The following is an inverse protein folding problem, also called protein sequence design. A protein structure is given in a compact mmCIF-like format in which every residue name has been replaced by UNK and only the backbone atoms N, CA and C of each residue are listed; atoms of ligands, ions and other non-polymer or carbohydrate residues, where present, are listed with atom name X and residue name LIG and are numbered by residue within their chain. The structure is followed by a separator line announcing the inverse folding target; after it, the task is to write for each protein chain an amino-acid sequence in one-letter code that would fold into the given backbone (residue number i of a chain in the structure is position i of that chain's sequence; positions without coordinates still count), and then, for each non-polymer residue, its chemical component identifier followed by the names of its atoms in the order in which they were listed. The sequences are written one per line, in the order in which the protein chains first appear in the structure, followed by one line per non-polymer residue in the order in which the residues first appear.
data_IF_020257348035
#
_entry.id   IF_020257348035
#
_cell.length_a   1.000
_cell.length_b   1.000
_cell.length_c   1.000
_cell.angle_alpha   90.00
_cell.angle_beta   90.00
_cell.angle_gamma   90.00
#
_symmetry.space_group_name_H-M   'P 1'
#
loop_
_entity.id
_entity.type
_entity.pdbx_description
1 polymer ?
#
# COMPACT_ATOMS: atom_id res chain seq x y z
N UNK A 1 1.78 -5.33 22.80
CA UNK A 1 0.67 -5.69 22.67
C UNK A 1 0.18 -5.68 21.47
N UNK A 2 0.02 -5.07 21.09
CA UNK A 2 -1.10 -4.58 19.64
C UNK A 2 -0.13 -5.74 18.30
N UNK A 3 1.07 -5.41 18.14
CA UNK A 3 2.00 -6.40 17.30
C UNK A 3 2.09 -7.37 17.26
N UNK A 4 1.96 -8.42 18.48
CA UNK A 4 1.78 -9.78 18.40
C UNK A 4 0.63 -10.26 18.45
N UNK A 5 -0.46 -9.61 18.74
CA UNK A 5 -1.66 -9.44 18.67
C UNK A 5 -2.14 -9.74 16.84
N UNK A 6 -1.94 -8.73 16.36
CA UNK A 6 -1.18 -8.32 14.54
C UNK A 6 -1.07 -9.49 13.75
N UNK A 7 -0.23 -10.01 14.16
CA UNK A 7 0.56 -10.74 13.73
C UNK A 7 -0.10 -12.58 13.91
N UNK A 8 -0.52 -12.69 15.05
CA UNK A 8 -1.51 -13.58 15.54
C UNK A 8 -2.78 -14.40 14.32
N UNK A 9 -3.85 -12.78 14.29
CA UNK A 9 -4.55 -12.48 13.56
C UNK A 9 -4.24 -13.33 12.15
N UNK A 10 -3.10 -12.62 11.50
CA UNK A 10 -2.52 -12.92 10.33
C UNK A 10 -2.39 -14.21 10.07
N UNK A 11 -1.63 -14.76 10.78
CA UNK A 11 -1.58 -15.99 10.78
C UNK A 11 -2.80 -17.57 10.81
N UNK A 12 -3.59 -16.86 11.72
CA UNK A 12 -4.90 -17.11 11.45
C UNK A 12 -5.69 -17.25 10.80
N UNK A 13 -5.65 -16.36 10.06
CA UNK A 13 -6.78 -15.90 9.12
C UNK A 13 -6.71 -16.59 8.03
N UNK A 14 -5.41 -17.03 7.73
CA UNK A 14 -5.26 -18.17 6.74
C UNK A 14 -6.17 -19.49 6.98
N UNK A 15 -5.92 -19.88 7.82
CA UNK A 15 -6.69 -21.13 8.34
C UNK A 15 -8.25 -20.94 8.00
N UNK A 16 -8.88 -20.06 7.98
CA UNK A 16 -10.51 -19.56 7.82
C UNK A 16 -10.80 -19.31 6.53
N UNK A 17 -9.90 -19.26 5.59
CA UNK A 17 -9.75 -18.76 4.29
C UNK A 17 -9.90 -17.33 4.25
N UNK A 18 -9.75 -16.42 5.56
CA UNK A 18 -9.55 -15.25 5.15
C UNK A 18 -8.48 -14.36 3.99
N UNK A 19 -8.75 -13.52 3.99
CA UNK A 19 -7.50 -12.30 2.89
C UNK A 19 -7.21 -11.08 4.55
N UNK A 20 -6.11 -11.28 5.35
CA UNK A 20 -5.90 -9.94 5.80
C UNK A 20 -5.35 -8.77 4.92
N UNK A 21 -5.54 -7.51 5.09
CA UNK A 21 -5.04 -6.66 4.21
C UNK A 21 -4.40 -5.36 5.20
N UNK A 22 -3.21 -4.93 5.15
CA UNK A 22 -2.72 -4.02 5.63
C UNK A 22 -2.65 -3.03 5.10
N UNK A 23 -3.05 -1.84 5.30
CA UNK A 23 -2.51 -0.51 4.90
C UNK A 23 -1.51 0.31 5.87
N UNK A 24 -0.86 1.02 5.40
CA UNK A 24 0.26 1.89 6.03
C UNK A 24 0.50 2.90 5.05
N UNK A 25 0.82 4.22 5.51
CA UNK A 25 1.78 5.57 5.03
C UNK A 25 3.11 5.62 5.45
N UNK A 26 3.68 4.83 6.36
CA UNK A 26 4.96 4.78 6.79
C UNK A 26 5.49 3.41 6.67
N UNK A 27 6.27 2.80 6.11
CA UNK A 27 7.20 1.99 6.64
C UNK A 27 7.91 1.95 7.67
N UNK A 28 8.72 3.15 7.67
CA UNK A 28 9.76 2.86 9.04
C UNK A 28 8.88 2.34 10.48
N UNK A 29 7.89 2.74 10.83
CA UNK A 29 6.83 2.38 11.47
C UNK A 29 6.85 0.80 11.69
N UNK A 30 6.00 0.19 9.88
CA UNK A 30 6.11 -1.07 9.89
C UNK A 30 7.35 -1.80 10.15
N UNK A 31 8.53 -1.05 9.39
CA UNK A 31 9.27 -1.87 10.02
C UNK A 31 10.05 -2.39 11.04
N UNK A 32 10.01 -0.90 12.01
CA UNK A 32 10.13 -0.40 13.47
C UNK A 32 10.06 -2.23 14.31
N UNK A 33 8.59 -2.89 14.37
CA UNK A 33 8.74 -4.34 14.75
C UNK A 33 8.98 -4.85 14.33
N UNK A 34 9.50 -5.84 14.99
CA UNK A 34 10.11 -7.38 14.18
C UNK A 34 8.59 -8.34 14.25
N UNK A 35 8.00 -8.12 14.86
CA UNK A 35 6.65 -9.07 14.79
C UNK A 35 5.60 -8.43 13.05
N UNK A 36 5.65 -7.37 13.22
CA UNK A 36 5.06 -6.55 11.98
C UNK A 36 5.86 -6.66 10.68
N UNK A 37 7.54 -6.37 10.40
CA UNK A 37 8.47 -7.18 9.72
C UNK A 37 8.40 -8.15 9.24
N UNK A 38 7.75 -9.41 9.82
CA UNK A 38 7.28 -10.83 9.67
C UNK A 38 6.02 -10.77 8.89
N UNK A 39 5.17 -9.70 9.30
CA UNK A 39 3.39 -10.12 8.64
C UNK A 39 3.93 -9.38 7.00
N UNK A 40 4.97 -8.47 6.45
CA UNK A 40 5.36 -7.62 5.47
C UNK A 40 6.04 -9.42 4.74
N UNK A 41 6.68 -9.27 5.11
CA UNK A 41 7.77 -10.78 4.90
C UNK A 41 6.84 -12.11 4.68
N UNK A 42 5.82 -12.17 5.37
CA UNK A 42 5.01 -13.33 4.57
C UNK A 42 3.44 -12.84 4.09
N UNK A 43 3.49 -11.62 2.97
CA UNK A 43 2.85 -11.36 2.42
C UNK A 43 2.95 -11.55 0.88
N UNK A 44 1.74 -12.22 0.82
CA UNK A 44 2.12 -13.02 -0.86
C UNK A 44 2.07 -11.84 -2.33
N UNK A 45 0.80 -10.60 -1.66
CA UNK A 45 1.01 -9.45 -2.83
C UNK A 45 1.22 -8.42 -1.84
N UNK A 46 2.27 -7.21 -2.34
CA UNK A 46 2.81 -6.40 -1.74
C UNK A 46 2.48 -5.46 -3.16
N UNK A 47 1.92 -4.06 -2.45
CA UNK A 47 1.28 -2.97 -3.36
C UNK A 47 2.32 -1.98 -3.05
N UNK A 48 3.50 -1.26 -3.87
CA UNK A 48 4.06 0.16 -2.91
C UNK A 48 3.46 0.68 -4.51
N UNK A 49 2.78 2.27 -3.41
CA UNK A 49 2.61 3.37 -4.40
C UNK A 49 3.84 4.37 -3.88
N UNK A 50 3.87 5.46 -4.64
CA UNK A 50 4.78 6.52 -4.48
C UNK A 50 5.58 6.82 -2.90
N UNK A 51 6.54 6.74 -2.83
CA UNK A 51 7.32 6.36 -1.53
C UNK A 51 8.25 7.71 -1.05
N UNK A 52 8.50 8.17 -0.06
CA UNK A 52 9.23 9.09 0.58
C UNK A 52 10.68 8.58 0.38
N UNK A 53 11.67 9.60 0.06
CA UNK A 53 12.92 9.44 -0.44
C UNK A 53 14.01 8.69 1.09
N UNK A 54 13.21 8.85 2.13
CA UNK A 54 14.05 7.95 3.16
C UNK A 54 13.61 6.21 3.18
N UNK A 55 12.37 6.22 2.53
CA UNK A 55 11.88 4.95 2.81
C UNK A 55 11.78 4.44 1.66
N UNK A 56 12.36 4.98 0.52
CA UNK A 56 12.62 3.89 -0.65
C UNK A 56 13.79 3.39 -0.19
N UNK A 57 14.82 3.77 0.26
CA UNK A 57 16.14 3.03 0.53
C UNK A 57 15.97 1.80 1.29
N UNK A 58 15.57 1.64 2.46
CA UNK A 58 14.78 0.73 3.56
C UNK A 58 14.27 -0.70 2.19
N UNK A 59 13.54 -0.18 1.64
CA UNK A 59 12.51 -1.25 0.77
C UNK A 59 13.43 -1.60 -0.42
N UNK A 60 14.18 -0.91 -1.03
CA UNK A 60 14.97 -1.61 -1.93
C UNK A 60 15.86 -2.56 -1.10
N UNK A 61 16.37 -2.12 -0.47
CA UNK A 61 17.16 -3.52 0.67
C UNK A 61 16.55 -4.87 0.82
N UNK A 62 15.55 -4.14 1.52
CA UNK A 62 14.40 -5.38 1.91
C UNK A 62 14.16 -5.98 0.96
N UNK A 63 13.15 -5.62 -0.49
CA UNK A 63 12.84 -6.05 -0.87
C UNK A 63 13.60 -6.39 -2.04
N UNK A 64 15.09 -6.37 -2.40
CA UNK A 64 15.67 -6.67 -3.65
C UNK A 64 15.23 -5.71 -4.57
N UNK A 65 14.68 -4.56 -4.52
CA UNK A 65 14.33 -3.79 -5.44
C UNK A 65 15.26 -3.47 -6.14
N UNK A 66 15.45 -3.39 -7.72
CA UNK A 66 16.74 -2.87 -8.51
C UNK A 66 16.42 -1.43 -8.41
N UNK A 67 17.34 -0.70 -9.27
CA UNK A 67 17.73 0.70 -9.10
C UNK A 67 16.38 1.20 -10.22
N UNK A 68 16.10 0.08 -11.59
CA UNK A 68 15.37 0.46 -12.49
C UNK A 68 14.14 0.35 -11.83
N UNK A 69 13.36 -0.51 -11.07
CA UNK A 69 12.60 -0.31 -10.34
C UNK A 69 12.11 0.19 -9.42
N UNK A 70 12.71 0.90 -8.24
CA UNK A 70 13.28 2.00 -7.36
C UNK A 70 12.22 2.91 -8.28
N UNK A 71 12.78 2.90 -9.43
CA UNK A 71 12.38 4.35 -10.47
C UNK A 71 10.77 4.39 -10.52
N UNK A 72 9.98 3.42 -10.54
CA UNK A 72 8.44 3.44 -10.50
C UNK A 72 7.99 3.14 -9.02
N UNK A 73 8.70 4.17 -8.17
CA UNK A 73 8.03 4.34 -6.87
C UNK A 73 8.53 5.71 -6.04
N UNK A 74 9.60 6.33 -7.37
CA UNK A 74 10.24 7.25 -7.03
C UNK A 74 9.36 8.60 -7.48
N UNK A 75 8.88 8.41 -8.57
CA UNK A 75 8.14 9.39 -9.53
C UNK A 75 6.55 8.70 -10.13
N UNK A 76 6.31 8.00 -9.73
CA UNK A 76 5.06 7.41 -9.90
C UNK A 76 3.95 8.57 -9.23
N UNK A 77 2.97 8.85 -10.51
CA UNK A 77 1.69 9.50 -10.16
C UNK A 77 0.73 9.04 -9.35
N UNK A 78 0.11 9.62 -9.07
CA UNK A 78 -1.36 8.91 -8.64
C UNK A 78 -2.10 7.58 -9.13
N UNK A 79 -1.43 6.70 -8.64
CA UNK A 79 -2.49 5.10 -8.90
C UNK A 79 -0.84 4.20 -9.67
N UNK A 80 0.19 4.63 -9.53
CA UNK A 80 1.40 4.25 -10.02
C UNK A 80 1.88 3.56 -9.07
N UNK A 81 3.06 2.80 -9.10
CA UNK A 81 3.71 2.17 -8.33
C UNK A 81 4.47 0.63 -8.57
N UNK A 82 4.54 -0.16 -7.64
CA UNK A 82 5.38 -1.57 -8.05
C UNK A 82 4.12 -2.65 -7.28
N UNK A 83 3.78 -3.95 -8.05
CA UNK A 83 3.01 -4.80 -7.87
C UNK A 83 3.74 -6.30 -6.94
N UNK A 84 4.25 -6.58 -6.06
CA UNK A 84 4.46 -7.81 -5.74
C UNK A 84 4.05 -9.06 -5.86
N UNK A 85 4.02 -10.01 -6.33
CA UNK A 85 3.49 -11.71 -6.05
C UNK A 85 4.25 -12.66 -6.16
N UNK A 86 4.77 -13.18 -5.03
CA UNK A 86 5.59 -14.08 -5.03
C UNK A 86 6.92 -13.44 -5.05
N UNK A 87 7.22 -14.06 -6.42
CA UNK A 87 8.88 -13.74 -6.75
C UNK A 87 8.87 -12.61 -7.88
N UNK A 88 8.10 -12.34 -8.14
CA UNK A 88 7.34 -11.32 -9.46
C UNK A 88 7.15 -9.91 -9.06
N UNK A 89 8.14 -9.15 -9.57
CA UNK A 89 8.05 -7.39 -9.45
C UNK A 89 7.24 -7.01 -10.65
N UNK A 90 6.42 -6.13 -10.97
CA UNK A 90 5.74 -5.97 -12.08
C UNK A 90 5.20 -4.15 -11.89
N UNK A 91 5.78 -3.23 -12.50
CA UNK A 91 5.19 -1.54 -12.44
C UNK A 91 3.82 -1.64 -12.65
N UNK A 92 2.45 -1.18 -12.42
CA UNK A 92 1.29 -1.44 -12.69
C UNK A 92 1.28 0.28 -12.75
N UNK A 93 0.03 0.66 -13.51
CA UNK A 93 -0.84 1.95 -13.72
C UNK A 93 -2.29 1.67 -13.63
N UNK A 94 -3.09 1.77 -12.30
CA UNK A 94 -4.25 2.03 -12.35
C UNK A 94 -4.81 3.53 -12.52
N UNK A 95 -5.17 4.01 -13.77
CA UNK A 95 -6.08 4.72 -14.01
C UNK A 95 -7.40 4.47 -13.65
N UNK A 96 -8.18 4.95 -12.47
CA UNK A 96 -9.18 4.67 -12.22
C UNK A 96 -9.91 5.77 -12.71
N UNK A 97 -11.52 5.35 -13.49
CA UNK A 97 -12.01 6.32 -14.30
C UNK A 97 -12.82 7.52 -12.96
N UNK A 98 -12.81 8.86 -13.60
CA UNK A 98 -12.53 10.06 -12.51
C UNK A 98 -14.16 10.30 -13.12
N UNK A 99 -15.33 9.97 -14.14
CA UNK A 99 -16.47 10.05 -14.45
C UNK A 99 -17.31 9.02 -13.62
N UNK A 100 -16.85 8.55 -12.92
CA UNK A 100 -17.56 7.61 -12.19
C UNK A 100 -18.12 7.56 -10.66
N UNK A 101 -18.88 7.87 -10.07
CA UNK A 101 -19.53 7.99 -9.08
C UNK A 101 -18.83 7.57 -7.40
N UNK A 102 -18.45 6.67 -7.29
CA UNK A 102 -17.49 6.21 -6.58
C UNK A 102 -15.94 7.00 -6.71
N UNK A 103 -15.59 7.32 -7.58
CA UNK A 103 -14.39 8.24 -7.54
C UNK A 103 -14.94 9.84 -6.76
N UNK A 104 -15.81 10.48 -7.26
CA UNK A 104 -16.58 11.40 -6.45
C UNK A 104 -16.71 11.68 -5.25
N UNK A 105 -17.30 10.16 -4.53
CA UNK A 105 -17.23 10.32 -3.09
C UNK A 105 -16.10 10.00 -2.70
N UNK A 106 -14.79 9.03 -3.33
CA UNK A 106 -13.46 8.63 -2.48
C UNK A 106 -12.75 9.64 -2.34
N UNK A 107 -12.69 10.68 -3.71
CA UNK A 107 -11.77 11.67 -3.77
C UNK A 107 -11.22 12.63 -2.42
N UNK A 108 -10.19 12.72 -1.86
CA UNK A 108 -9.96 14.02 -0.83
C UNK A 108 -9.33 14.95 -1.62
N UNK A 109 -9.23 15.30 -3.10
CA UNK A 109 -8.47 16.37 -3.35
C UNK A 109 -9.09 17.54 -3.45
N UNK A 110 -8.71 18.55 -2.98
CA UNK A 110 -9.34 19.84 -2.57
C UNK A 110 -10.12 20.51 -4.28
N UNK A 111 -11.05 20.66 -4.43
CA UNK A 111 -11.55 21.15 -5.96
C UNK A 111 -12.25 20.06 -6.78
N UNK A 112 -11.86 18.57 -6.47
CA UNK A 112 -12.79 17.37 -7.43
C UNK A 112 -13.79 16.88 -6.76
N UNK A 113 -13.97 17.04 -5.13
CA UNK A 113 -14.85 17.05 -4.23
C UNK A 113 -16.04 17.45 -5.01
N UNK A 114 -16.79 16.25 -5.54
CA UNK A 114 -18.27 16.51 -6.78
C UNK A 114 -19.19 17.44 -5.49
N UNK A 115 -19.84 18.18 -6.31
CA UNK A 115 -21.51 18.89 -5.67
C UNK A 115 -21.88 18.13 -4.37
N UNK A 116 -21.48 17.15 -3.65
CA UNK A 116 -22.36 16.38 -2.50
C UNK A 116 -22.38 16.70 -1.62
N UNK A 117 -21.94 17.99 -1.12
CA UNK A 117 -21.69 18.60 0.28
C UNK A 117 -22.59 20.08 0.31
N UNK A 118 -23.74 20.10 -0.48
CA UNK A 118 -24.62 21.08 0.11
C UNK A 118 -25.58 20.27 0.98
N UNK A 119 -26.08 21.07 2.31
CA UNK A 119 -27.27 20.81 2.87
C UNK A 119 -27.65 19.97 3.82
N UNK A 120 -26.64 20.18 5.11
CA UNK A 120 -27.68 19.76 6.04
C UNK A 120 -27.32 21.16 7.10
N UNK A 121 -28.08 22.11 7.02
CA UNK A 121 -28.36 23.02 8.47
C UNK A 121 -29.53 21.95 9.26
#
# INVERSE_FOLDING_TARGET
EVGSWSVEIWKRFRKWGGIPTGITQNIKDLLSSPEIENIFENSDFVYLLNQASGDRKILCERLNISNQQAAHISNAGPGEGLIFFGNVILPFVDDFPKDNELYSIMTTKLGETGKGGAAHE
#
